data_IF_039809922385
#
_entry.id   IF_039809922385
#
_cell.length_a   1.000
_cell.length_b   1.000
_cell.length_c   1.000
_cell.angle_alpha   90.00
_cell.angle_beta   90.00
_cell.angle_gamma   90.00
#
_symmetry.space_group_name_H-M   'P 1'
#
loop_
_entity.id
_entity.type
_entity.pdbx_description
1 polymer ?
#
# COMPACT_ATOMS: atom_id res chain seq x y z
N UNK A 1 11.52 40.45 3.07
CA UNK A 1 10.30 40.62 4.04
C UNK A 1 10.75 39.41 5.45
N UNK A 2 9.83 39.99 6.31
CA UNK A 2 9.75 39.38 7.70
C UNK A 2 7.92 38.58 7.88
N UNK A 3 7.49 37.71 6.70
CA UNK A 3 6.49 36.88 6.41
C UNK A 3 7.22 35.53 6.67
N UNK A 4 6.30 35.04 7.65
CA UNK A 4 6.67 33.80 8.05
C UNK A 4 6.05 32.84 6.95
N UNK A 5 6.17 31.83 6.76
CA UNK A 5 5.42 30.87 5.96
C UNK A 5 4.30 30.06 6.24
N UNK A 6 3.75 30.64 7.52
CA UNK A 6 2.50 30.62 7.66
C UNK A 6 1.43 31.11 7.59
N UNK A 7 1.90 32.90 7.51
CA UNK A 7 1.30 33.69 6.61
C UNK A 7 1.03 33.90 5.24
N UNK A 8 2.12 33.89 4.49
CA UNK A 8 2.12 33.88 3.47
C UNK A 8 0.96 32.19 2.79
N UNK A 9 1.14 30.84 3.35
CA UNK A 9 0.55 29.93 3.38
C UNK A 9 -1.45 30.61 3.16
N UNK A 10 -1.19 31.20 4.42
CA UNK A 10 -2.89 31.65 4.69
C UNK A 10 -3.08 33.22 3.18
N UNK A 11 -2.66 33.44 2.87
CA UNK A 11 -2.73 34.72 1.95
C UNK A 11 -3.02 34.10 0.71
N UNK A 12 -2.08 32.71 0.58
CA UNK A 12 -2.26 31.98 -0.71
C UNK A 12 -3.30 31.00 -0.68
N UNK A 13 -4.12 31.21 0.63
CA UNK A 13 -5.13 30.37 0.29
C UNK A 13 -5.03 28.52 0.41
N UNK A 14 -3.44 28.41 0.41
CA UNK A 14 -2.84 26.99 0.65
C UNK A 14 -2.04 26.79 1.71
N UNK A 15 -1.76 25.15 1.93
CA UNK A 15 -1.87 25.23 3.51
C UNK A 15 0.29 25.08 3.45
N UNK A 16 0.78 25.19 4.96
CA UNK A 16 2.03 25.65 5.31
C UNK A 16 2.96 24.55 4.29
N UNK A 17 2.28 23.41 4.39
CA UNK A 17 3.61 22.43 3.62
C UNK A 17 3.74 22.61 2.01
N UNK A 18 3.21 22.97 1.41
CA UNK A 18 2.36 23.41 -0.12
C UNK A 18 4.15 24.63 -0.23
N UNK A 19 3.93 25.68 0.54
CA UNK A 19 5.01 26.68 0.94
C UNK A 19 6.28 26.03 0.86
N UNK A 20 6.41 24.83 1.99
CA UNK A 20 7.71 24.57 2.49
C UNK A 20 8.23 23.74 1.06
N UNK A 21 7.44 23.11 1.01
CA UNK A 21 7.65 22.20 -0.45
C UNK A 21 8.42 22.97 -1.59
N UNK A 22 8.04 24.09 -2.05
CA UNK A 22 8.26 25.22 -3.04
C UNK A 22 9.88 25.83 -2.33
N UNK A 23 9.66 25.87 -1.53
CA UNK A 23 11.01 26.81 -0.99
C UNK A 23 12.03 25.67 -0.91
N UNK A 24 11.78 24.11 -0.54
CA UNK A 24 12.63 23.01 -0.76
C UNK A 24 13.17 22.91 -2.59
N UNK A 25 12.54 23.45 -3.13
CA UNK A 25 12.52 22.97 -4.33
C UNK A 25 11.96 21.63 -5.00
N UNK A 26 11.19 20.83 -4.38
CA UNK A 26 10.48 19.38 -5.06
C UNK A 26 9.34 19.72 -5.76
N UNK A 27 8.86 21.15 -5.90
CA UNK A 27 7.43 21.93 -6.57
C UNK A 27 7.67 23.19 -7.17
N UNK A 28 7.03 23.44 -8.31
CA UNK A 28 6.78 25.02 -8.42
C UNK A 28 5.69 25.44 -8.09
N UNK A 29 4.85 26.46 -7.61
CA UNK A 29 3.47 27.10 -7.63
C UNK A 29 2.73 26.98 -8.79
N UNK A 30 1.51 26.58 -8.79
CA UNK A 30 1.09 27.03 -9.73
C UNK A 30 0.20 28.61 -10.02
N UNK A 31 0.43 28.69 -11.46
CA UNK A 31 0.29 30.22 -12.39
C UNK A 31 -0.37 31.22 -11.35
N UNK A 32 -1.44 30.94 -10.87
CA UNK A 32 -2.07 32.03 -9.34
C UNK A 32 -1.59 32.28 -8.53
N UNK A 33 -0.79 31.42 -7.70
CA UNK A 33 -0.09 31.25 -6.61
C UNK A 33 1.19 32.20 -6.92
N UNK A 34 2.10 31.94 -8.26
CA UNK A 34 2.71 32.62 -8.51
C UNK A 34 2.96 34.19 -8.84
N UNK A 35 1.21 34.60 -9.48
CA UNK A 35 1.15 36.25 -9.67
C UNK A 35 0.54 36.76 -7.98
N UNK A 36 0.34 36.04 -7.32
CA UNK A 36 0.27 36.35 -5.76
C UNK A 36 1.26 36.42 -5.55
N UNK A 37 2.38 35.54 -5.33
CA UNK A 37 3.74 35.70 -4.82
C UNK A 37 4.23 36.76 -5.86
N UNK A 38 4.47 37.42 -7.35
CA UNK A 38 4.91 38.34 -7.42
C UNK A 38 4.45 39.80 -7.02
N UNK A 39 3.60 39.76 -6.68
CA UNK A 39 2.80 40.73 -6.19
C UNK A 39 3.14 41.37 -4.79
N UNK A 40 3.09 40.04 -4.10
CA UNK A 40 3.72 40.21 -2.52
C UNK A 40 4.84 40.75 -2.73
N UNK A 41 5.65 40.15 -3.73
CA UNK A 41 6.97 40.47 -3.84
C UNK A 41 7.28 42.42 -4.20
N UNK A 42 6.90 42.57 -5.54
CA UNK A 42 6.38 44.13 -5.50
C UNK A 42 6.09 44.94 -4.49
N UNK A 43 5.31 44.25 -3.48
CA UNK A 43 4.54 45.55 -2.43
C UNK A 43 5.91 45.13 -1.54
N UNK A 44 6.75 44.38 -1.45
CA UNK A 44 7.80 44.31 -0.80
C UNK A 44 9.34 44.83 -0.91
N UNK A 45 8.74 45.76 -2.02
CA UNK A 45 9.99 46.15 -2.48
C UNK A 45 10.89 45.49 -3.02
N UNK A 46 11.33 44.24 -3.46
CA UNK A 46 12.25 43.30 -3.49
C UNK A 46 12.18 43.61 -5.13
N UNK A 47 13.21 44.28 -5.96
CA UNK A 47 13.86 44.05 -7.07
C UNK A 47 14.29 43.00 -7.73
N UNK A 48 14.15 41.86 -7.67
CA UNK A 48 14.50 40.57 -8.61
C UNK A 48 14.89 41.41 -9.78
N UNK A 49 16.39 41.01 -10.37
CA UNK A 49 16.48 41.30 -11.38
C UNK A 49 15.99 40.45 -12.33
N UNK A 50 15.78 40.77 -13.78
CA UNK A 50 15.57 40.83 -14.94
C UNK A 50 15.56 39.05 -15.12
N UNK A 51 13.95 38.82 -15.75
CA UNK A 51 13.53 37.04 -16.01
C UNK A 51 13.46 37.54 -17.48
N UNK A 52 13.79 36.63 -18.92
CA UNK A 52 14.32 37.00 -20.02
C UNK A 52 12.47 36.72 -20.49
N UNK A 53 12.29 37.65 -21.88
CA UNK A 53 10.80 37.59 -22.06
C UNK A 53 10.12 35.54 -22.23
N UNK A 54 8.69 35.51 -21.97
CA UNK A 54 8.25 34.49 -22.29
C UNK A 54 7.85 33.62 -23.54
N UNK A 55 9.13 33.44 -24.42
CA UNK A 55 8.55 32.72 -25.85
C UNK A 55 9.14 31.37 -25.92
N UNK A 56 10.40 30.84 -25.12
CA UNK A 56 11.16 29.82 -25.64
C UNK A 56 10.55 28.88 -24.60
N UNK A 57 10.00 28.96 -23.63
CA UNK A 57 9.81 27.77 -22.41
C UNK A 57 8.04 26.49 -22.73
N UNK A 58 7.74 26.49 -24.09
CA UNK A 58 6.29 26.28 -24.30
C UNK A 58 6.79 24.78 -25.14
N UNK A 59 7.61 24.30 -25.37
CA UNK A 59 8.47 23.06 -25.82
C UNK A 59 8.69 21.95 -24.97
N UNK A 60 8.34 20.90 -24.83
CA UNK A 60 8.88 19.28 -24.31
C UNK A 60 8.43 19.66 -22.48
N UNK A 61 7.83 18.87 -22.38
CA UNK A 61 8.10 17.34 -22.05
C UNK A 61 6.09 16.82 -21.50
N UNK A 62 5.75 16.22 -22.35
CA UNK A 62 4.66 15.44 -22.22
C UNK A 62 5.41 14.06 -21.53
N UNK A 63 5.47 14.22 -20.08
CA UNK A 63 5.56 13.29 -19.29
C UNK A 63 4.52 12.29 -19.39
N UNK A 64 4.48 11.39 -19.79
CA UNK A 64 3.89 10.20 -19.63
C UNK A 64 3.99 9.48 -18.39
N UNK A 65 2.97 9.68 -17.94
CA UNK A 65 2.07 8.98 -16.21
C UNK A 65 2.62 7.78 -16.55
N UNK A 66 4.24 7.43 -16.21
CA UNK A 66 4.17 6.34 -15.45
C UNK A 66 3.46 6.07 -13.90
N UNK A 67 2.22 5.47 -13.74
CA UNK A 67 1.93 4.81 -12.57
C UNK A 67 3.05 4.53 -12.04
N UNK A 68 3.81 4.99 -11.02
CA UNK A 68 4.34 4.39 -10.19
C UNK A 68 3.18 3.60 -9.04
N UNK A 69 3.09 2.09 -10.19
CA UNK A 69 2.56 1.65 -8.55
C UNK A 69 3.45 1.49 -7.87
N UNK A 70 3.21 2.03 -6.53
CA UNK A 70 3.52 1.83 -4.89
C UNK A 70 3.26 0.34 -5.13
N UNK A 71 4.62 -0.14 -5.39
CA UNK A 71 3.96 -2.09 -4.08
C UNK A 71 3.80 -1.27 -2.86
N UNK A 72 2.76 -1.24 -2.58
CA UNK A 72 1.99 -0.84 -0.91
C UNK A 72 2.58 -2.28 -0.35
N UNK A 73 3.45 -1.99 0.67
CA UNK A 73 3.85 -3.24 1.11
C UNK A 73 2.39 -3.53 2.20
N UNK A 74 1.88 -4.52 2.10
CA UNK A 74 0.04 -4.68 2.61
C UNK A 74 0.32 -4.44 3.94
N UNK A 75 -0.30 -3.43 4.24
CA UNK A 75 -0.51 -2.80 5.68
C UNK A 75 -1.43 -3.85 5.95
N UNK A 76 -1.04 -4.29 7.35
CA UNK A 76 -2.18 -5.45 7.86
C UNK A 76 -3.51 -4.79 8.14
N UNK A 77 -3.59 -3.53 8.58
CA UNK A 77 -5.03 -2.76 9.04
C UNK A 77 -6.12 -3.06 7.96
N UNK A 78 -5.70 -2.84 6.33
CA UNK A 78 -6.85 -3.15 5.73
C UNK A 78 -6.99 -4.60 5.57
N UNK A 79 -6.51 -5.57 5.31
CA UNK A 79 -6.57 -7.06 5.88
C UNK A 79 -7.68 -7.27 6.75
N UNK A 80 -6.43 -7.07 8.17
CA UNK A 80 -7.54 -7.47 9.28
C UNK A 80 -8.97 -6.92 9.47
N UNK A 81 -9.15 -5.46 8.79
CA UNK A 81 -10.52 -5.04 8.54
C UNK A 81 -11.65 -6.11 7.61
N UNK A 82 -10.79 -6.37 6.41
CA UNK A 82 -11.81 -7.18 5.37
C UNK A 82 -12.28 -8.41 6.62
N UNK A 83 -10.68 -9.22 6.73
CA UNK A 83 -11.28 -10.52 7.44
C UNK A 83 -12.41 -10.12 8.52
N UNK A 84 -12.43 -9.10 9.21
CA UNK A 84 -13.20 -8.72 10.28
C UNK A 84 -14.93 -8.17 10.03
N UNK A 85 -14.96 -8.02 8.96
CA UNK A 85 -16.14 -7.34 7.88
C UNK A 85 -16.55 -8.91 7.46
N UNK A 86 -15.73 -9.69 6.92
CA UNK A 86 -16.22 -10.90 6.05
C UNK A 86 -17.16 -11.89 7.62
N UNK A 87 -16.52 -11.92 8.71
CA UNK A 87 -16.55 -12.78 9.72
C UNK A 87 -17.84 -12.74 10.31
N UNK A 88 -17.90 -11.07 10.29
CA UNK A 88 -19.50 -10.19 10.78
C UNK A 88 -20.39 -10.36 10.14
N UNK A 89 -20.60 -11.14 8.43
CA UNK A 89 -21.16 -11.15 7.86
C UNK A 89 -21.78 -12.42 8.20
N UNK A 90 -20.70 -13.34 8.01
CA UNK A 90 -20.85 -15.06 7.95
C UNK A 90 -21.55 -15.43 9.69
N UNK A 91 -21.43 -14.68 10.82
CA UNK A 91 -21.99 -14.79 11.71
C UNK A 91 -23.41 -14.57 12.03
N UNK A 92 -24.03 -13.25 11.09
CA UNK A 92 -25.58 -13.81 11.08
C UNK A 92 -25.86 -12.73 12.50
N UNK A 93 -27.10 -13.53 12.90
CA UNK A 93 -27.38 -13.39 14.42
C UNK A 93 -27.30 -13.90 15.45
N UNK A 94 -26.24 -14.79 14.80
CA UNK A 94 -25.70 -15.68 15.98
C UNK A 94 -24.71 -15.33 17.02
N UNK A 95 -24.94 -15.76 18.18
CA UNK A 95 -24.15 -15.11 19.47
C UNK A 95 -22.66 -15.43 19.29
N UNK A 96 -22.30 -14.04 19.68
CA UNK A 96 -20.76 -14.00 19.39
C UNK A 96 -19.70 -14.68 20.09
N UNK A 97 -20.37 -15.35 21.05
CA UNK A 97 -19.73 -16.00 22.58
C UNK A 97 -19.45 -17.64 21.68
N UNK A 98 -20.74 -18.15 20.92
CA UNK A 98 -20.64 -19.26 20.58
C UNK A 98 -19.76 -19.25 19.32
N UNK A 99 -20.04 -18.64 18.45
CA UNK A 99 -19.23 -18.12 16.57
C UNK A 99 -17.72 -18.99 17.06
N UNK A 100 -17.01 -18.26 18.12
CA UNK A 100 -15.86 -18.45 17.95
C UNK A 100 -15.24 -20.27 18.44
N UNK A 101 -16.38 -21.19 18.75
CA UNK A 101 -15.94 -22.29 18.95
C UNK A 101 -16.22 -23.32 17.23
N UNK A 102 -17.02 -22.82 16.50
CA UNK A 102 -17.18 -22.99 15.33
C UNK A 102 -15.88 -22.48 14.10
N UNK A 103 -15.74 -21.13 14.15
CA UNK A 103 -14.62 -20.78 13.39
C UNK A 103 -13.20 -20.88 13.85
N UNK A 104 -12.89 -21.09 14.83
CA UNK A 104 -11.52 -21.77 15.54
C UNK A 104 -10.91 -22.97 15.06
N UNK A 105 -11.64 -24.26 15.36
CA UNK A 105 -11.56 -25.41 14.86
C UNK A 105 -11.73 -25.42 13.09
N UNK A 106 -12.08 -24.40 12.38
CA UNK A 106 -12.48 -24.69 10.78
C UNK A 106 -10.74 -23.83 10.32
N UNK A 107 -10.50 -22.89 10.48
CA UNK A 107 -9.40 -22.20 10.17
C UNK A 107 -8.06 -23.22 10.70
N UNK A 108 -8.35 -23.34 11.98
CA UNK A 108 -6.97 -24.18 12.18
C UNK A 108 -7.23 -25.83 11.59
N UNK A 109 -8.23 -26.12 10.86
CA UNK A 109 -8.44 -26.98 9.95
C UNK A 109 -7.70 -26.77 8.55
N UNK A 110 -7.88 -25.49 8.06
CA UNK A 110 -7.58 -24.84 7.00
C UNK A 110 -6.06 -24.90 7.01
N UNK A 111 -5.76 -24.37 8.04
CA UNK A 111 -4.15 -24.35 8.66
C UNK A 111 -3.20 -25.73 7.96
N UNK A 112 -3.96 -26.60 8.82
CA UNK A 112 -3.41 -27.71 8.86
C UNK A 112 -3.38 -28.31 7.43
N UNK A 113 -4.73 -28.39 7.04
CA UNK A 113 -4.34 -28.95 5.13
C UNK A 113 -3.46 -27.65 4.41
N UNK A 114 -3.68 -26.36 4.80
CA UNK A 114 -2.28 -25.68 4.29
C UNK A 114 -0.75 -25.96 4.32
N UNK A 115 -0.66 -26.27 5.35
CA UNK A 115 1.38 -26.49 5.55
C UNK A 115 1.46 -27.82 4.82
N UNK A 116 -0.01 -28.99 4.92
CA UNK A 116 0.18 -30.22 4.53
C UNK A 116 0.64 -29.94 2.86
N UNK A 117 0.18 -29.74 2.00
CA UNK A 117 0.00 -29.26 0.81
C UNK A 117 1.47 -28.79 0.70
N UNK A 118 1.64 -27.68 1.49
CA UNK A 118 3.42 -26.96 1.61
C UNK A 118 4.19 -28.00 1.42
N UNK A 119 4.39 -28.99 1.97
CA UNK A 119 5.32 -30.03 2.47
C UNK A 119 4.80 -30.86 1.31
N UNK A 120 4.04 -31.69 0.78
CA UNK A 120 3.63 -32.36 -0.29
C UNK A 120 4.20 -31.32 -1.28
N UNK A 121 4.02 -30.03 -1.87
CA UNK A 121 4.84 -29.63 -3.12
C UNK A 121 6.09 -29.39 -2.77
N UNK A 122 6.60 -29.07 -1.42
CA UNK A 122 8.47 -29.53 -1.15
C UNK A 122 8.87 -30.77 -1.93
N UNK A 123 7.67 -31.50 -1.17
CA UNK A 123 8.49 -33.33 -1.92
C UNK A 123 8.74 -33.46 -3.20
N UNK A 124 7.25 -32.64 -3.98
CA UNK A 124 7.45 -33.09 -5.37
C UNK A 124 8.57 -32.24 -6.26
N UNK A 125 8.97 -31.19 -5.46
CA UNK A 125 10.03 -30.75 -6.32
C UNK A 125 11.81 -31.35 -6.06
N UNK A 126 11.32 -32.06 -4.92
CA UNK A 126 12.85 -32.79 -4.50
C UNK A 126 12.63 -34.43 -5.33
N UNK A 127 11.48 -34.30 -5.26
CA UNK A 127 10.86 -36.37 -6.05
C UNK A 127 10.66 -36.66 -7.56
N UNK A 128 10.26 -35.38 -7.85
CA UNK A 128 9.63 -35.25 -9.09
C UNK A 128 8.20 -34.85 -9.29
N UNK A 129 7.33 -35.11 -8.99
CA UNK A 129 5.79 -35.04 -9.13
C UNK A 129 5.17 -34.98 -7.89
N UNK A 130 4.15 -34.45 -7.60
CA UNK A 130 2.97 -34.52 -6.80
C UNK A 130 2.35 -35.57 -6.25
N UNK A 131 2.75 -36.73 -7.24
CA UNK A 131 1.68 -38.00 -7.19
C UNK A 131 2.75 -38.77 -6.71
N UNK A 132 4.12 -38.71 -7.11
CA UNK A 132 5.28 -39.21 -6.75
C UNK A 132 5.35 -38.74 -4.82
N UNK A 133 5.31 -37.26 -4.67
CA UNK A 133 5.36 -37.17 -3.42
C UNK A 133 4.18 -37.58 -2.25
N UNK A 134 3.00 -37.53 -2.90
CA UNK A 134 1.82 -38.26 -1.92
C UNK A 134 2.37 -39.64 -1.35
N UNK A 135 2.13 -40.23 -2.68
CA UNK A 135 2.69 -42.03 -2.54
C UNK A 135 3.97 -42.13 -1.14
N UNK A 136 5.34 -41.39 -1.71
CA UNK A 136 6.51 -41.69 -0.47
C UNK A 136 5.24 -40.93 0.76
N UNK A 137 5.18 -39.71 0.73
CA UNK A 137 4.19 -39.19 2.28
C UNK A 137 3.64 -40.29 3.05
N UNK A 138 3.11 -41.26 1.95
CA UNK A 138 2.03 -41.74 2.54
C UNK A 138 2.88 -43.31 2.77
N UNK A 139 3.44 -43.33 2.31
CA UNK A 139 4.72 -44.70 2.64
C UNK A 139 5.75 -44.50 4.21
N UNK A 140 6.00 -42.85 4.24
CA UNK A 140 7.10 -42.63 5.54
C UNK A 140 6.67 -41.20 5.95
N UNK A 141 5.61 -41.15 6.82
CA UNK A 141 4.98 -39.92 7.06
C UNK A 141 6.10 -39.33 8.46
N UNK A 142 7.21 -39.53 8.61
CA UNK A 142 8.35 -38.91 9.02
C UNK A 142 8.94 -37.90 8.23
N UNK A 143 8.80 -38.08 7.09
CA UNK A 143 9.24 -36.83 6.11
C UNK A 143 8.28 -35.44 6.24
N UNK A 144 6.81 -35.80 7.42
CA UNK A 144 6.09 -34.74 7.39
C UNK A 144 6.02 -34.35 8.42
N UNK A 145 6.09 -33.01 8.79
CA UNK A 145 5.50 -32.56 10.32
C UNK A 145 4.33 -33.19 11.03
N UNK A 146 3.02 -33.49 10.38
CA UNK A 146 2.26 -34.36 10.46
C UNK A 146 1.64 -34.61 9.44
N UNK A 147 0.89 -35.97 9.43
CA UNK A 147 0.14 -36.41 8.17
C UNK A 147 -1.36 -36.52 7.99
N UNK A 148 -1.43 -35.83 6.86
CA UNK A 148 -3.05 -35.84 6.58
C UNK A 148 -3.98 -37.09 5.73
N UNK A 149 -4.72 -37.99 6.64
CA UNK A 149 -5.04 -38.81 5.90
C UNK A 149 -6.16 -38.44 4.59
N UNK A 150 -6.31 -39.15 3.50
CA UNK A 150 -7.13 -38.80 1.96
C UNK A 150 -8.49 -38.38 2.34
N UNK A 151 -9.24 -39.07 3.40
CA UNK A 151 -10.96 -38.52 4.00
C UNK A 151 -10.91 -37.32 4.76
N UNK A 152 -9.49 -37.03 5.01
CA UNK A 152 -9.83 -35.47 5.89
C UNK A 152 -8.78 -34.24 4.97
N UNK A 153 -7.94 -34.53 4.08
CA UNK A 153 -7.98 -33.75 2.89
C UNK A 153 -8.77 -32.81 2.61
#
# INVERSE_FOLDING_TARGET
MNLTQEQLAKRLGVCFATVNRWESGGNTPQHAAQQTILALAQEAGVQGTESPPPAEAAAQVTRRRTGREATATPTTKPMEQMLWDAACSIRGEKDAAKFKDYLLPLLFLKRLSDVFDDEITRLAEKYGDYATALEIAESDHSLLRFYLPPQAR
#
